data_IF_283250970222
#
_entry.id   IF_283250970222
#
_cell.length_a   1.000
_cell.length_b   1.000
_cell.length_c   1.000
_cell.angle_alpha   90.00
_cell.angle_beta   90.00
_cell.angle_gamma   90.00
#
_symmetry.space_group_name_H-M   'P 1'
#
loop_
_entity.id
_entity.type
_entity.pdbx_description
1 polymer ?
#
# COMPACT_ATOMS: atom_id res chain seq x y z
N UNK A 1 -18.36 18.94 -7.83
CA UNK A 1 -17.26 18.29 -6.76
C UNK A 1 -15.71 18.54 -7.10
N UNK A 2 -15.30 19.17 -6.33
CA UNK A 2 -13.62 19.01 -5.97
C UNK A 2 -13.10 17.58 -6.32
N UNK A 3 -11.52 18.18 -7.34
CA UNK A 3 -10.95 16.98 -7.67
C UNK A 3 -10.45 16.15 -6.41
N UNK A 4 -10.30 17.01 -5.57
CA UNK A 4 -9.73 16.39 -3.80
C UNK A 4 -11.10 15.67 -3.46
N UNK A 5 -12.05 15.94 -3.09
CA UNK A 5 -13.35 14.98 -2.81
C UNK A 5 -13.53 14.02 -3.86
N UNK A 6 -13.12 13.91 -4.85
CA UNK A 6 -13.20 13.11 -5.76
C UNK A 6 -11.95 11.98 -5.46
N UNK A 7 -10.81 12.10 -5.13
CA UNK A 7 -9.59 11.34 -4.80
C UNK A 7 -9.88 10.53 -3.51
N UNK A 8 -10.53 11.41 -2.44
CA UNK A 8 -11.33 11.14 -1.24
C UNK A 8 -12.15 10.07 -1.07
N UNK A 9 -12.69 10.07 -2.42
CA UNK A 9 -14.13 9.45 -2.70
C UNK A 9 -13.58 8.10 -3.70
N UNK A 10 -12.39 8.20 -4.12
CA UNK A 10 -11.84 6.87 -5.34
C UNK A 10 -12.69 7.50 -6.07
N UNK A 11 -13.75 8.71 -6.77
CA UNK A 11 -14.48 8.05 -7.86
C UNK A 11 -13.77 8.08 -9.44
N UNK A 12 -13.91 6.34 -9.62
CA UNK A 12 -13.09 6.68 -10.64
C UNK A 12 -13.82 7.30 -12.47
N UNK A 13 -14.77 8.14 -12.40
CA UNK A 13 -15.39 8.84 -13.41
C UNK A 13 -14.61 10.03 -13.20
N UNK A 14 -14.01 10.68 -12.57
CA UNK A 14 -13.10 11.71 -12.58
C UNK A 14 -11.68 11.41 -12.68
N UNK A 15 -11.02 10.39 -12.21
CA UNK A 15 -10.09 9.70 -12.98
C UNK A 15 -9.57 9.20 -14.21
N UNK A 16 -10.69 8.76 -14.71
CA UNK A 16 -10.89 8.62 -16.27
C UNK A 16 -11.18 9.84 -17.40
N UNK A 17 -11.82 10.81 -16.22
CA UNK A 17 -11.41 12.36 -17.12
C UNK A 17 -10.23 12.83 -16.96
N UNK A 18 -9.69 12.67 -15.99
CA UNK A 18 -8.52 13.04 -15.70
C UNK A 18 -7.45 12.80 -16.98
N UNK A 19 -7.41 11.42 -16.64
CA UNK A 19 -6.59 10.36 -17.79
C UNK A 19 -6.87 11.11 -19.27
N UNK A 20 -7.92 11.06 -19.51
CA UNK A 20 -8.39 11.71 -20.85
C UNK A 20 -8.12 13.08 -21.51
N UNK A 21 -8.00 13.87 -20.20
CA UNK A 21 -7.52 15.21 -20.42
C UNK A 21 -5.60 15.93 -20.48
N UNK A 22 -5.08 14.62 -19.73
CA UNK A 22 -3.99 14.86 -19.76
C UNK A 22 -3.42 13.79 -20.56
N UNK A 23 -3.64 12.87 -21.03
CA UNK A 23 -2.91 11.59 -22.05
C UNK A 23 -2.25 10.39 -21.10
N UNK A 24 -2.59 9.41 -21.53
CA UNK A 24 -1.87 8.00 -21.90
C UNK A 24 -0.27 8.59 -21.28
N UNK A 25 0.38 9.00 -22.23
CA UNK A 25 2.01 9.05 -22.19
C UNK A 25 2.21 9.62 -21.13
N UNK A 26 1.94 11.17 -21.03
CA UNK A 26 2.67 11.74 -19.76
C UNK A 26 2.28 11.52 -18.78
N UNK A 27 1.12 10.77 -18.33
CA UNK A 27 1.07 9.32 -17.32
C UNK A 27 1.34 8.42 -17.08
N UNK A 28 1.59 8.02 -17.99
CA UNK A 28 2.98 6.53 -18.08
C UNK A 28 4.55 6.94 -17.33
N UNK A 29 4.71 8.38 -18.21
CA UNK A 29 6.22 9.12 -17.96
C UNK A 29 6.43 9.35 -16.61
N UNK A 30 5.41 9.92 -15.75
CA UNK A 30 5.39 10.21 -14.70
C UNK A 30 5.23 9.27 -13.45
N UNK A 31 4.42 7.76 -13.32
CA UNK A 31 4.98 6.86 -13.04
C UNK A 31 6.18 5.71 -13.36
N UNK A 32 6.82 6.16 -14.46
CA UNK A 32 7.79 5.78 -15.05
C UNK A 32 9.52 6.43 -13.81
N UNK A 33 9.11 7.80 -13.89
CA UNK A 33 9.82 8.81 -12.97
C UNK A 33 9.96 8.09 -11.59
N UNK A 34 8.75 7.68 -11.06
CA UNK A 34 8.44 7.80 -9.65
C UNK A 34 8.83 6.22 -9.35
N UNK A 35 9.29 5.17 -10.36
CA UNK A 35 10.05 4.02 -10.07
C UNK A 35 8.91 2.89 -10.01
N UNK A 36 8.40 2.98 -10.88
CA UNK A 36 7.35 2.11 -11.91
C UNK A 36 7.72 1.58 -12.84
N UNK A 37 8.17 0.54 -12.72
CA UNK A 37 9.29 -0.38 -14.20
C UNK A 37 8.30 -1.04 -14.69
N UNK A 38 7.40 -2.09 -14.11
CA UNK A 38 6.47 -2.24 -14.47
C UNK A 38 5.48 -2.09 -15.99
N UNK A 39 4.98 -2.92 -16.80
CA UNK A 39 4.14 -2.30 -17.60
C UNK A 39 2.91 -1.85 -18.16
N UNK A 40 3.20 -0.39 -18.03
CA UNK A 40 1.53 0.26 -18.30
C UNK A 40 1.23 0.21 -19.83
N UNK A 41 0.08 0.03 -19.81
CA UNK A 41 -0.85 -0.04 -20.93
C UNK A 41 -1.88 1.30 -21.69
N UNK A 42 -1.25 1.65 -22.49
CA UNK A 42 -2.21 2.86 -23.52
C UNK A 42 -3.53 2.61 -23.35
N UNK A 43 -4.47 2.26 -22.51
CA UNK A 43 -6.15 2.29 -22.48
C UNK A 43 -6.60 3.17 -21.37
N UNK A 44 -8.14 2.73 -21.80
CA UNK A 44 -8.80 4.03 -20.67
C UNK A 44 -8.63 3.10 -19.45
N UNK A 45 -8.41 2.22 -19.41
CA UNK A 45 -8.48 1.38 -17.78
C UNK A 45 -7.40 1.71 -17.02
N UNK A 46 -6.28 1.67 -17.85
CA UNK A 46 -4.75 3.03 -17.00
C UNK A 46 -5.67 3.41 -15.93
N UNK A 47 -6.65 4.29 -16.13
CA UNK A 47 -7.00 5.07 -15.00
C UNK A 47 -8.19 4.69 -13.77
N UNK A 48 -8.12 3.04 -14.23
CA UNK A 48 -9.17 2.47 -12.75
C UNK A 48 -7.46 1.20 -12.19
N UNK A 49 -6.58 1.49 -12.79
CA UNK A 49 -5.26 0.33 -11.87
C UNK A 49 -5.29 -0.95 -12.64
N UNK A 50 -5.82 -1.00 -14.04
CA UNK A 50 -5.83 -2.32 -14.76
C UNK A 50 -4.80 -3.02 -15.85
N UNK A 51 -3.23 -2.28 -15.24
CA UNK A 51 -2.03 -3.00 -15.09
C UNK A 51 -1.72 -3.11 -13.78
N UNK A 52 -1.30 -4.68 -14.24
CA UNK A 52 -0.24 -5.28 -12.71
C UNK A 52 1.22 -4.54 -12.86
N UNK A 53 1.50 -4.29 -11.12
CA UNK A 53 2.62 -3.70 -10.77
C UNK A 53 2.84 -4.41 -9.42
N UNK A 54 4.47 -4.12 -9.43
CA UNK A 54 4.98 -5.31 -8.19
C UNK A 54 4.72 -4.11 -6.85
N UNK A 55 4.15 -4.65 -6.02
CA UNK A 55 4.26 -4.04 -4.75
C UNK A 55 5.13 -2.88 -4.32
N UNK A 56 6.34 -3.79 -4.62
CA UNK A 56 7.46 -2.94 -4.32
C UNK A 56 8.26 -1.88 -5.17
N UNK A 57 7.52 -1.33 -5.87
CA UNK A 57 7.63 -0.45 -6.87
C UNK A 57 6.31 0.51 -7.16
N UNK A 58 5.06 -0.07 -6.39
CA UNK A 58 3.79 0.65 -5.93
C UNK A 58 4.64 1.64 -4.86
N UNK A 59 5.05 1.32 -3.91
CA UNK A 59 5.23 1.62 -2.91
C UNK A 59 6.54 2.43 -2.18
N UNK A 60 7.52 2.15 -3.29
CA UNK A 60 8.35 3.03 -3.71
C UNK A 60 7.80 4.56 -4.51
N UNK A 61 6.50 4.36 -5.41
CA UNK A 61 6.07 5.65 -6.11
C UNK A 61 5.56 6.05 -5.06
N UNK A 62 4.71 5.34 -4.07
CA UNK A 62 4.27 6.16 -2.67
C UNK A 62 5.53 6.71 -1.95
N UNK A 63 6.99 6.24 -1.66
CA UNK A 63 7.91 7.18 -0.87
C UNK A 63 8.46 8.11 -1.66
N UNK A 64 8.27 8.06 -3.06
CA UNK A 64 8.57 9.78 -3.80
C UNK A 64 7.64 10.92 -3.16
N UNK A 65 6.16 10.47 -3.08
CA UNK A 65 5.63 11.43 -2.75
C UNK A 65 5.58 12.02 -1.09
N UNK A 66 5.97 10.72 -0.01
CA UNK A 66 6.84 11.21 1.36
C UNK A 66 8.04 12.26 1.25
N UNK A 67 9.03 11.81 -0.12
CA UNK A 67 10.34 12.30 -0.12
C UNK A 67 9.92 13.74 -1.27
N UNK A 68 8.71 14.00 -1.39
CA UNK A 68 9.20 15.64 -1.41
C UNK A 68 8.96 15.74 -3.06
N UNK A 69 8.71 14.43 -3.85
CA UNK A 69 8.62 14.49 -5.26
C UNK A 69 10.46 13.95 -6.11
N UNK A 70 10.89 13.77 -4.92
CA UNK A 70 12.23 12.78 -5.19
C UNK A 70 11.86 11.28 -4.89
N UNK A 71 12.67 10.55 -6.32
CA UNK A 71 12.17 9.18 -6.07
C UNK A 71 14.01 8.68 -5.82
N UNK A 72 14.09 7.44 -4.80
CA UNK A 72 15.44 6.55 -4.91
C UNK A 72 14.63 5.05 -5.19
N UNK A 73 15.54 4.59 -6.03
CA UNK A 73 15.67 3.17 -5.91
C UNK A 73 15.48 2.27 -4.46
N UNK A 74 14.75 1.81 -4.30
CA UNK A 74 14.79 0.53 -3.48
C UNK A 74 15.66 -0.62 -3.28
N UNK A 75 17.13 -0.46 -2.24
CA UNK A 75 17.76 -1.51 -2.26
C UNK A 75 17.67 -2.25 -0.62
N UNK A 76 18.31 -3.39 -0.61
CA UNK A 76 18.29 -3.72 0.70
C UNK A 76 19.97 -4.23 1.06
N UNK A 77 20.62 -3.79 0.09
CA UNK A 77 22.48 -3.86 0.47
C UNK A 77 22.74 -2.31 0.61
N UNK A 78 23.79 -2.04 1.82
CA UNK A 78 24.25 -0.53 2.16
C UNK A 78 25.82 -1.09 1.03
N UNK A 79 25.97 -1.75 1.73
CA UNK A 79 27.94 -2.21 1.55
C UNK A 79 27.68 -3.82 1.84
N UNK A 80 29.06 -4.26 1.01
CA UNK A 80 29.83 -5.79 1.01
C UNK A 80 31.41 -5.34 1.66
N UNK A 81 31.71 -5.78 2.32
CA UNK A 81 32.97 -6.17 2.64
C UNK A 81 33.28 -7.57 2.99
N UNK A 82 35.00 -7.49 2.40
CA UNK A 82 35.42 -8.88 2.77
C UNK A 82 36.41 -9.66 4.27
N UNK A 83 36.77 -10.58 4.18
CA UNK A 83 37.16 -10.86 5.43
C UNK A 83 38.00 -9.94 6.10
N UNK A 84 39.03 -9.18 5.38
CA UNK A 84 39.93 -8.42 5.95
C UNK A 84 39.63 -6.48 6.34
N UNK A 85 37.81 -6.74 5.81
CA UNK A 85 37.38 -5.20 6.04
C UNK A 85 37.44 -3.84 5.05
N UNK A 86 38.15 -4.89 3.87
CA UNK A 86 37.67 -3.98 2.63
C UNK A 86 36.40 -3.91 1.77
N UNK A 87 36.27 -3.18 0.97
CA UNK A 87 34.96 -2.60 0.38
C UNK A 87 34.66 -3.27 -0.75
N UNK A 88 33.84 -4.42 -1.35
CA UNK A 88 33.87 -5.03 -2.45
C UNK A 88 32.87 -4.24 -3.31
N UNK A 89 32.04 -3.75 -2.48
CA UNK A 89 30.60 -3.12 -2.95
C UNK A 89 30.07 -1.98 -2.04
N UNK A 90 29.57 -1.00 -2.46
CA UNK A 90 28.88 -0.19 -1.31
C UNK A 90 27.65 0.58 -2.91
N UNK A 91 26.51 0.47 -2.28
CA UNK A 91 25.59 1.27 -2.88
C UNK A 91 25.73 2.51 -3.29
N UNK A 92 25.38 3.04 -4.59
CA UNK A 92 25.68 4.30 -4.64
C UNK A 92 24.54 5.26 -5.22
N UNK A 93 23.56 5.56 -4.07
CA UNK A 93 22.26 6.02 -4.15
C UNK A 93 22.02 7.05 -5.08
N UNK A 94 20.88 7.05 -6.69
CA UNK A 94 20.71 8.07 -7.17
C UNK A 94 19.33 8.48 -6.93
N UNK A 95 19.53 9.96 -6.62
CA UNK A 95 18.29 10.24 -6.27
C UNK A 95 17.68 11.26 -7.70
N UNK A 96 16.42 11.04 -8.09
CA UNK A 96 15.64 11.58 -9.66
C UNK A 96 14.67 12.34 -9.12
N UNK A 97 14.77 13.76 -9.26
CA UNK A 97 13.31 14.36 -9.23
C UNK A 97 12.10 13.82 -10.24
N UNK A 98 11.23 13.23 -9.71
CA UNK A 98 10.08 13.02 -10.25
C UNK A 98 9.02 14.27 -10.58
N UNK A 99 8.55 14.63 -9.35
CA UNK A 99 7.58 15.63 -9.61
C UNK A 99 8.26 16.65 -8.39
N UNK A 100 8.00 18.32 -8.88
CA UNK A 100 8.20 19.45 -8.06
C UNK A 100 7.16 18.92 -6.65
N UNK A 101 8.04 19.94 -5.77
CA UNK A 101 7.75 20.05 -3.99
C UNK A 101 6.55 20.41 -3.69
N UNK A 102 5.68 21.14 -4.31
CA UNK A 102 4.42 22.06 -4.55
C UNK A 102 3.37 20.82 -4.95
N UNK A 103 3.82 20.23 -5.82
CA UNK A 103 2.82 19.06 -6.50
C UNK A 103 2.83 17.74 -5.70
N UNK A 104 3.97 17.74 -5.21
CA UNK A 104 3.82 16.23 -4.18
C UNK A 104 3.09 16.65 -2.88
N UNK A 105 3.72 18.03 -2.18
CA UNK A 105 2.54 18.57 -1.11
C UNK A 105 1.00 18.24 -1.53
N UNK A 106 0.47 19.17 -2.82
CA UNK A 106 -0.76 19.10 -3.18
C UNK A 106 -0.98 17.71 -2.81
N UNK A 107 -0.67 16.83 -3.74
CA UNK A 107 -0.98 15.52 -3.65
C UNK A 107 -1.18 14.74 -1.96
N UNK A 108 -0.35 14.94 -0.92
CA UNK A 108 0.34 14.44 -0.15
C UNK A 108 -1.48 14.95 0.57
N UNK A 109 -1.88 16.64 0.63
CA UNK A 109 -2.67 16.94 1.05
C UNK A 109 -3.70 16.48 1.01
N UNK A 110 -4.46 16.32 -0.13
CA UNK A 110 -5.59 14.74 -0.84
C UNK A 110 -5.09 13.92 -0.44
N UNK A 111 -4.11 13.15 -0.35
CA UNK A 111 -3.91 11.51 0.14
C UNK A 111 -4.01 11.29 1.71
N UNK A 112 -3.89 12.59 2.56
CA UNK A 112 -4.18 12.87 4.08
C UNK A 112 -5.78 12.92 4.04
N UNK A 113 -6.37 13.44 3.06
CA UNK A 113 -7.82 13.20 2.85
C UNK A 113 -8.69 12.05 3.15
N UNK A 114 -7.95 11.26 2.22
CA UNK A 114 -8.37 9.67 2.06
C UNK A 114 -8.03 8.82 3.34
N UNK A 115 -7.33 9.08 4.25
CA UNK A 115 -7.30 8.65 5.82
C UNK A 115 -7.90 9.46 6.75
N UNK A 116 -7.82 10.84 6.57
CA UNK A 116 -8.77 11.39 7.61
C UNK A 116 -10.42 11.31 7.18
N UNK A 117 -10.94 11.12 6.04
CA UNK A 117 -12.19 11.31 6.06
C UNK A 117 -12.86 10.21 4.95
N UNK A 118 -11.77 9.71 3.88
CA UNK A 118 -12.25 9.20 2.61
C UNK A 118 -12.30 7.31 3.19
N UNK A 119 -11.83 6.12 2.09
CA UNK A 119 -11.56 5.16 1.92
C UNK A 119 -11.00 4.26 2.75
N UNK A 120 -9.89 5.36 3.29
CA UNK A 120 -8.35 5.02 3.98
C UNK A 120 -8.34 4.79 5.69
N UNK A 121 -9.89 5.37 6.05
CA UNK A 121 -9.99 5.34 7.68
C UNK A 121 -9.34 4.64 8.67
N UNK A 122 -9.12 3.52 8.73
CA UNK A 122 -8.54 2.35 9.29
C UNK A 122 -7.30 2.61 9.67
N UNK A 123 -6.39 3.48 8.38
CA UNK A 123 -5.03 3.77 8.90
C UNK A 123 -4.72 4.49 9.51
N UNK A 124 -5.38 4.96 10.44
CA UNK A 124 -5.21 6.14 11.66
C UNK A 124 -4.49 5.74 12.42
N UNK A 125 -3.61 6.64 12.91
CA UNK A 125 -2.38 5.88 13.96
C UNK A 125 -1.98 7.01 14.78
N UNK A 126 -3.31 8.37 15.04
CA UNK A 126 -2.86 9.15 16.02
C UNK A 126 -1.92 10.94 15.34
N UNK A 127 -0.92 10.52 14.53
CA UNK A 127 -0.31 11.32 14.14
C UNK A 127 -0.93 11.57 12.49
N UNK A 128 -0.38 12.47 11.39
CA UNK A 128 -0.75 12.52 9.85
C UNK A 128 -0.27 11.52 9.26
N UNK A 129 -1.15 10.81 8.36
CA UNK A 129 -0.57 9.95 7.42
C UNK A 129 -1.47 10.56 6.38
N UNK A 130 -0.82 10.11 5.42
CA UNK A 130 -1.22 9.87 3.41
C UNK A 130 -1.42 8.70 3.34
N UNK A 131 -2.30 8.14 2.49
CA UNK A 131 -2.07 7.23 1.76
C UNK A 131 -3.44 7.04 1.04
N UNK A 132 -3.51 5.31 0.11
CA UNK A 132 -4.74 5.50 -0.57
C UNK A 132 -4.96 3.88 -0.18
N UNK A 133 -6.17 3.30 -0.18
CA UNK A 133 -7.18 2.08 -0.84
C UNK A 133 -6.84 1.44 -2.28
N UNK A 134 -6.49 0.39 -2.80
CA UNK A 134 -6.71 0.04 -3.96
C UNK A 134 -7.73 -1.37 -3.79
N UNK A 135 -8.54 -1.56 -5.07
CA UNK A 135 -9.29 -2.94 -4.38
C UNK A 135 -9.54 -3.06 -6.41
N UNK A 136 -9.52 -4.47 -6.32
CA UNK A 136 -9.70 -4.91 -8.36
C UNK A 136 -10.90 -5.77 -7.96
N UNK A 137 -11.71 -5.88 -9.07
CA UNK A 137 -12.79 -6.50 -9.38
C UNK A 137 -13.15 -7.89 -8.69
N UNK A 138 -14.16 -8.20 -8.01
CA UNK A 138 -14.59 -8.92 -6.63
C UNK A 138 -13.94 -9.49 -5.78
N UNK A 139 -12.90 -8.22 -5.52
CA UNK A 139 -12.73 -8.26 -4.54
C UNK A 139 -11.46 -9.11 -4.31
N UNK A 140 -10.48 -9.55 -5.27
CA UNK A 140 -9.37 -10.32 -5.41
C UNK A 140 -8.19 -9.72 -4.98
N UNK A 141 -7.88 -8.67 -4.56
CA UNK A 141 -6.46 -7.76 -4.97
C UNK A 141 -7.43 -6.72 -3.45
N UNK A 142 -6.68 -6.99 -2.50
CA UNK A 142 -6.75 -5.71 -1.51
C UNK A 142 -5.62 -4.60 -1.13
N UNK A 143 -5.50 -3.54 -1.55
CA UNK A 143 -4.59 -2.96 -0.92
C UNK A 143 -4.91 -1.74 -0.03
N UNK A 144 -3.70 -1.62 0.63
CA UNK A 144 -3.34 -0.19 0.89
C UNK A 144 -1.92 0.30 1.02
N UNK A 145 -1.43 1.46 0.66
CA UNK A 145 -0.30 1.77 0.32
C UNK A 145 -0.36 3.21 1.58
N UNK A 146 0.70 3.65 1.93
CA UNK A 146 0.30 4.86 2.91
C UNK A 146 1.90 4.86 3.47
N UNK A 147 1.90 6.48 4.03
CA UNK A 147 2.99 6.80 4.65
C UNK A 147 2.99 8.17 5.42
N UNK A 148 4.11 8.42 6.28
CA UNK A 148 4.37 9.39 7.30
C UNK A 148 5.53 10.20 6.74
N UNK A 149 5.79 11.24 6.96
CA UNK A 149 6.96 12.19 6.17
C UNK A 149 8.23 11.13 6.24
N UNK A 150 8.84 10.63 7.35
CA UNK A 150 9.63 9.51 7.56
C UNK A 150 9.46 7.81 6.82
N UNK A 151 8.23 7.68 6.44
CA UNK A 151 7.85 6.33 6.38
C UNK A 151 7.15 6.19 5.29
N UNK A 152 7.52 4.70 4.52
CA UNK A 152 6.61 4.55 3.51
C UNK A 152 6.28 3.09 3.63
N UNK A 153 5.07 2.52 3.88
CA UNK A 153 4.86 0.91 3.57
C UNK A 153 3.48 0.49 2.51
N UNK A 154 3.66 -0.63 2.31
CA UNK A 154 2.94 -1.05 1.23
C UNK A 154 2.14 -2.20 1.78
N UNK A 155 0.61 -2.60 1.88
CA UNK A 155 0.38 -3.56 2.24
C UNK A 155 -0.76 -4.48 0.83
N UNK A 156 -0.49 -5.75 0.62
CA UNK A 156 -1.27 -6.82 -0.60
C UNK A 156 -1.99 -6.96 0.85
N UNK A 157 -3.05 -7.78 0.31
CA UNK A 157 -3.94 -8.62 0.84
C UNK A 157 -4.42 -9.76 -0.58
N UNK A 158 -4.61 -11.07 -0.72
CA UNK A 158 -5.06 -11.77 -1.82
C UNK A 158 -5.24 -13.08 -2.06
N UNK A 159 -5.35 -13.86 -2.68
CA UNK A 159 -5.43 -15.18 -3.00
C UNK A 159 -4.00 -15.61 -4.12
N UNK A 160 -2.93 -16.29 -4.16
CA UNK A 160 -2.37 -16.65 -5.18
C UNK A 160 -2.96 -17.51 -6.28
N UNK A 161 -3.99 -18.23 -5.75
CA UNK A 161 -5.23 -18.61 -6.75
C UNK A 161 -5.62 -17.50 -7.88
N UNK A 162 -5.60 -16.28 -7.53
CA UNK A 162 -6.49 -15.32 -7.77
C UNK A 162 -8.48 -15.63 -7.28
N UNK A 163 -8.39 -16.16 -6.36
CA UNK A 163 -10.04 -16.07 -5.91
C UNK A 163 -10.17 -15.29 -4.62
N UNK A 164 -11.44 -14.33 -5.29
CA UNK A 164 -12.41 -13.44 -4.69
C UNK A 164 -11.81 -13.82 -2.83
N UNK A 165 -11.33 -12.57 -2.18
CA UNK A 165 -11.35 -12.66 -0.97
C UNK A 165 -12.43 -12.14 -0.20
N UNK A 166 -12.73 -12.90 1.09
CA UNK A 166 -13.76 -12.12 2.12
C UNK A 166 -13.29 -10.90 2.83
N UNK A 167 -12.46 -9.94 2.58
CA UNK A 167 -11.94 -9.18 3.35
C UNK A 167 -12.63 -7.71 2.26
N UNK A 168 -11.72 -6.64 2.99
CA UNK A 168 -12.15 -5.32 2.07
C UNK A 168 -10.38 -4.84 2.02
N UNK A 169 -10.30 -3.49 1.32
CA UNK A 169 -8.73 -2.28 1.69
C UNK A 169 -9.02 -1.74 3.05
N UNK A 170 -10.03 -1.42 3.47
CA UNK A 170 -10.33 -1.28 5.06
C UNK A 170 -9.44 -2.12 5.91
N UNK A 171 -9.29 -3.68 5.79
CA UNK A 171 -8.36 -4.63 6.03
C UNK A 171 -6.83 -4.46 5.96
N UNK A 172 -6.43 -4.30 4.66
CA UNK A 172 -5.32 -4.03 4.45
C UNK A 172 -4.64 -2.55 4.79
N UNK A 173 -5.56 -1.70 5.01
CA UNK A 173 -5.17 -0.57 6.13
C UNK A 173 -5.34 -0.73 7.69
N UNK A 174 -6.32 -1.76 8.00
CA UNK A 174 -5.66 -2.27 9.38
C UNK A 174 -4.91 -3.14 9.62
N UNK A 175 -4.09 -3.78 8.80
CA UNK A 175 -2.68 -4.62 8.92
C UNK A 175 -1.52 -3.24 8.47
N UNK A 176 -2.05 -2.84 7.44
CA UNK A 176 -0.94 -1.84 7.59
C UNK A 176 -0.76 -0.52 8.91
N UNK A 177 -2.08 -0.27 9.71
CA UNK A 177 -2.17 0.50 10.94
C UNK A 177 -1.55 -0.46 12.21
N UNK A 178 -1.38 -1.48 12.01
CA UNK A 178 -0.50 -2.53 12.88
C UNK A 178 0.56 -2.24 12.96
N UNK A 179 1.15 -3.05 11.66
CA UNK A 179 2.51 -2.74 11.54
C UNK A 179 3.38 -1.48 11.26
N UNK A 180 2.71 -0.63 11.30
CA UNK A 180 2.86 1.08 11.58
C UNK A 180 3.09 1.57 12.54
N UNK A 181 2.25 1.37 13.41
CA UNK A 181 2.19 1.42 14.44
C UNK A 181 3.06 1.37 15.60
N UNK A 182 3.96 -0.69 15.41
CA UNK A 182 5.22 -0.86 15.96
C UNK A 182 6.49 -0.32 15.50
N UNK A 183 6.30 -0.07 14.05
CA UNK A 183 7.64 -0.17 13.36
C UNK A 183 7.97 1.67 13.79
N UNK A 184 6.71 2.32 14.21
CA UNK A 184 7.36 4.14 14.03
C UNK A 184 7.09 4.85 16.01
N UNK A 185 7.39 3.68 16.73
CA UNK A 185 7.08 3.77 18.33
C UNK A 185 7.93 4.60 19.23
N UNK A 186 9.37 4.53 18.57
CA UNK A 186 10.59 5.45 18.98
C UNK A 186 10.49 7.31 18.12
N UNK A 187 9.50 6.70 16.96
CA UNK A 187 9.62 8.23 16.15
C UNK A 187 8.81 9.35 16.28
N UNK A 188 9.77 10.43 16.34
CA UNK A 188 8.54 12.04 16.74
C UNK A 188 7.87 12.00 15.64
N UNK A 189 6.47 12.83 16.09
CA UNK A 189 5.77 13.44 15.08
C UNK A 189 5.92 14.61 14.04
N UNK A 190 6.62 14.26 12.63
CA UNK A 190 6.72 15.33 12.34
C UNK A 190 5.22 15.50 11.14
N UNK A 191 5.51 16.74 11.25
CA UNK A 191 4.47 17.68 10.03
C UNK A 191 4.70 17.42 8.64
N UNK A 192 3.46 16.74 7.70
CA UNK A 192 3.89 16.73 6.54
C UNK A 192 4.00 18.22 5.70
N UNK A 193 4.86 18.42 4.62
CA UNK A 193 5.46 19.88 4.08
C UNK A 193 4.21 20.22 3.48
N UNK A 194 3.57 21.75 3.82
CA UNK A 194 2.73 22.48 3.31
C UNK A 194 2.88 22.52 2.41
N UNK A 195 1.10 22.51 1.50
CA UNK A 195 1.09 22.99 0.70
C UNK A 195 0.97 24.16 0.10
N UNK A 196 1.00 24.94 -1.34
CA UNK A 196 1.09 26.29 -1.48
C UNK A 196 -0.34 26.91 -1.31
N UNK A 197 -0.12 27.73 -0.71
CA UNK A 197 -1.42 28.80 -0.56
C UNK A 197 -2.76 28.55 -1.65
N UNK A 198 -1.67 29.76 -3.07
CA UNK A 198 -2.42 29.46 -4.25
C UNK A 198 -2.47 28.12 -4.84
N UNK A 199 -3.28 27.39 -5.37
CA UNK A 199 -3.44 25.49 -6.09
C UNK A 199 -3.46 25.98 -7.73
N UNK A 200 -4.26 27.46 -7.86
CA UNK A 200 -4.69 27.57 -9.17
C UNK A 200 -3.66 28.91 -9.95
N UNK A 201 -3.38 28.84 -11.17
CA UNK A 201 -2.05 29.37 -11.77
C UNK A 201 -0.70 29.00 -11.78
N UNK A 202 -0.83 27.29 -10.95
CA UNK A 202 0.46 27.10 -11.34
C UNK A 202 0.89 26.24 -12.48
N UNK A 203 2.18 26.55 -13.21
CA UNK A 203 2.74 26.25 -14.12
C UNK A 203 2.67 24.24 -14.52
N UNK A 204 2.49 23.69 -15.12
CA UNK A 204 2.48 22.83 -15.63
C UNK A 204 3.58 21.75 -15.73
N UNK A 205 3.82 21.51 -14.59
CA UNK A 205 5.44 20.61 -14.64
C UNK A 205 5.39 19.01 -15.57
N UNK A 206 3.81 18.85 -16.46
CA UNK A 206 3.67 17.90 -17.56
C UNK A 206 3.22 18.33 -18.62
N UNK A 207 3.19 18.25 -19.83
CA UNK A 207 3.03 18.96 -20.86
C UNK A 207 2.09 17.78 -21.36
N UNK A 208 0.39 18.41 -21.12
CA UNK A 208 -0.64 17.28 -21.71
C UNK A 208 -0.61 16.92 -23.12
N UNK A 209 -0.93 15.75 -23.39
CA UNK A 209 -1.33 14.89 -24.64
C UNK A 209 -2.70 14.37 -24.73
N UNK A 210 -3.86 15.46 -24.37
CA UNK A 210 -5.30 14.90 -24.46
C UNK A 210 -5.78 13.84 -25.26
N UNK A 211 -6.07 12.96 -24.98
CA UNK A 211 -7.16 12.20 -25.35
C UNK A 211 -7.95 12.18 -26.52
N UNK A 212 -8.18 11.96 -28.00
CA UNK A 212 -9.15 12.57 -28.97
C UNK A 212 -9.69 11.28 -29.03
N UNK A 213 -10.57 11.26 -28.49
CA UNK A 213 -11.82 9.67 -28.57
C UNK A 213 -12.84 9.53 -29.88
N UNK A 214 -12.23 8.47 -30.68
CA UNK A 214 -12.70 8.57 -32.28
C UNK A 214 -14.56 8.63 -32.65
N UNK A 215 -14.98 8.50 -31.39
CA UNK A 215 -16.28 8.60 -30.87
C UNK A 215 -16.97 8.50 -29.85
N UNK A 216 -17.15 10.04 -29.24
CA UNK A 216 -18.19 9.46 -28.30
C UNK A 216 -19.48 9.10 -28.00
N UNK A 217 -20.34 8.27 -27.52
CA UNK A 217 -21.65 7.79 -27.34
C UNK A 217 -22.86 7.97 -26.28
N UNK A 218 -23.07 9.20 -26.37
CA UNK A 218 -23.66 9.87 -25.57
C UNK A 218 -25.34 8.71 -25.27
N UNK A 219 -25.70 7.31 -25.00
CA UNK A 219 -26.86 6.56 -24.31
C UNK A 219 -27.45 7.29 -23.48
N UNK A 220 -28.36 8.08 -23.52
CA UNK A 220 -29.21 8.58 -22.63
C UNK A 220 -29.64 6.42 -21.73
N UNK A 221 -29.54 6.54 -20.93
CA UNK A 221 -29.68 5.20 -20.30
C UNK A 221 -31.67 5.74 -20.00
N UNK A 222 -33.00 4.89 -20.46
CA UNK A 222 -33.95 5.31 -19.85
C UNK A 222 -34.26 5.01 -18.80
N UNK A 223 -34.92 6.10 -17.61
CA UNK A 223 -34.94 5.90 -15.95
C UNK A 223 -35.76 4.93 -16.06
N UNK A 224 -35.69 3.64 -15.53
CA UNK A 224 -36.22 2.72 -15.18
C UNK A 224 -37.65 2.98 -13.99
N UNK A 225 -38.75 2.57 -14.88
CA UNK A 225 -40.11 2.63 -13.91
C UNK A 225 -40.03 1.91 -13.06
N UNK A 226 -39.26 1.69 -12.15
CA UNK A 226 -38.63 0.20 -11.11
C UNK A 226 -38.43 -0.04 -10.31
N UNK A 227 -38.16 1.27 -9.35
CA UNK A 227 -37.70 1.41 -7.97
C UNK A 227 -38.41 1.72 -7.05
N UNK A 228 -39.64 1.57 -6.75
CA UNK A 228 -40.27 2.10 -5.80
C UNK A 228 -40.11 1.31 -4.95
N UNK A 229 -40.90 -0.27 -5.17
CA UNK A 229 -40.73 -0.99 -3.83
C UNK A 229 -39.39 -1.43 -3.53
N UNK A 230 -38.28 -1.28 -3.48
CA UNK A 230 -37.25 -1.67 -3.07
C UNK A 230 -36.47 -0.97 -2.54
N UNK A 231 -36.80 0.43 -1.72
CA UNK A 231 -36.56 1.12 -0.92
C UNK A 231 -37.22 1.02 0.76
N UNK A 232 -38.01 0.40 0.80
CA UNK A 232 -38.46 -0.05 2.42
C UNK A 232 -37.36 -1.18 3.30
N UNK A 233 -36.76 -2.19 2.37
CA UNK A 233 -35.86 -3.27 2.92
C UNK A 233 -34.69 -3.22 3.90
N UNK A 234 -33.92 -1.94 2.95
CA UNK A 234 -32.53 -1.46 3.09
C UNK A 234 -32.78 -0.31 4.27
N UNK A 235 -33.91 0.01 4.95
CA UNK A 235 -33.80 0.68 5.89
C UNK A 235 -34.17 0.35 7.32
N UNK A 236 -34.37 -1.06 7.90
CA UNK A 236 -34.80 -1.60 8.55
C UNK A 236 -33.40 -2.39 9.24
N UNK A 237 -32.38 -2.32 8.79
CA UNK A 237 -31.39 -3.21 9.42
C UNK A 237 -30.34 -2.14 10.35
N UNK A 238 -30.49 -0.98 9.97
CA UNK A 238 -29.44 0.33 10.54
C UNK A 238 -29.76 0.98 11.48
N UNK A 239 -30.73 0.69 12.26
CA UNK A 239 -31.40 1.63 13.54
C UNK A 239 -31.34 0.41 14.84
N UNK A 240 -30.67 -0.71 15.09
CA UNK A 240 -30.89 -1.94 16.32
C UNK A 240 -29.42 -1.86 16.46
N UNK A 241 -28.27 -1.17 17.30
CA UNK A 241 -26.97 -1.17 17.69
C UNK A 241 -26.89 -0.77 19.46
N UNK A 242 -27.76 -0.69 19.84
CA UNK A 242 -27.85 0.05 21.16
C UNK A 242 -27.36 -1.02 22.16
N UNK A 243 -26.11 -1.01 22.24
CA UNK A 243 -25.09 -0.57 23.76
C UNK A 243 -25.89 -1.70 24.95
N UNK A 244 -26.04 -3.13 24.97
CA UNK A 244 -26.16 -3.39 25.90
C UNK A 244 -25.41 -3.69 27.18
N UNK A 245 -24.76 -2.89 27.81
CA UNK A 245 -23.85 -2.82 29.62
C UNK A 245 -24.91 -4.00 30.05
N UNK A 246 -24.06 -5.02 30.42
CA UNK A 246 -23.91 -6.14 31.37
C UNK A 246 -23.90 -5.27 32.83
N UNK A 247 -24.37 -5.09 33.41
CA UNK A 247 -24.33 -4.89 34.45
C UNK A 247 -25.07 -5.75 36.02
N UNK A 248 -24.10 -6.63 36.45
CA UNK A 248 -24.62 -7.43 37.92
C UNK A 248 -25.14 -6.53 38.96
N UNK A 249 -26.23 -7.01 39.19
CA UNK A 249 -26.85 -6.52 40.84
C UNK A 249 -27.56 -7.44 41.09
N UNK A 250 -27.72 -7.58 42.79
CA UNK A 250 -28.16 -9.19 42.99
C UNK A 250 -29.55 -8.88 44.16
N UNK A 251 -30.01 -10.14 44.45
CA UNK A 251 -30.93 -10.31 45.16
C UNK A 251 -31.46 -9.28 46.12
N UNK A 252 -33.33 -9.69 46.99
CA UNK A 252 -33.53 -10.91 46.93
C UNK A 252 -35.24 -11.12 46.57
N UNK A 253 -35.16 -12.18 46.76
CA UNK A 253 -36.57 -13.44 47.02
C UNK A 253 -37.54 -12.61 48.18
N UNK A 254 -38.52 -13.29 47.37
CA UNK A 254 -40.23 -13.65 48.16
C UNK A 254 -40.72 -14.79 46.89
N UNK A 255 -40.91 -15.76 47.69
CA UNK A 255 -41.59 -16.85 48.75
C UNK A 255 -43.44 -16.73 48.94
N UNK A 256 -43.67 -18.00 48.34
CA UNK A 256 -44.81 -18.66 48.36
C UNK A 256 -44.84 -20.19 48.10
N UNK A 257 -45.43 -21.41 48.80
CA UNK A 257 -45.53 -22.65 48.52
C UNK A 257 -46.64 -22.80 47.83
N UNK A 258 -47.30 -24.20 47.99
CA UNK A 258 -46.75 -25.17 46.88
C UNK A 258 -48.12 -26.07 46.54
N UNK A 259 -48.64 -27.09 45.58
CA UNK A 259 -49.15 -27.91 45.23
C UNK A 259 -48.02 -29.28 44.61
N UNK A 260 -48.66 -30.53 44.59
CA UNK A 260 -47.82 -31.90 44.52
C UNK A 260 -47.52 -32.75 43.50
N UNK A 261 -47.16 -33.69 43.16
CA UNK A 261 -47.54 -35.09 43.09
C UNK A 261 -47.37 -34.67 41.61
N UNK A 262 -46.55 -35.93 40.81
CA UNK A 262 -46.55 -37.05 41.06
C UNK A 262 -45.33 -38.12 40.26
N UNK A 263 -44.49 -39.15 40.21
CA UNK A 263 -44.05 -39.54 39.75
C UNK A 263 -44.19 -41.46 39.42
N UNK A 264 -44.04 -41.83 37.94
CA UNK A 264 -43.48 -42.96 37.89
C UNK A 264 -42.75 -43.42 37.10
N UNK A 265 -42.59 -44.46 36.49
CA UNK A 265 -41.43 -44.97 35.65
C UNK A 265 -41.47 -46.08 34.43
N UNK A 266 -40.81 -46.41 33.64
CA UNK A 266 -40.05 -47.43 32.99
C UNK A 266 -40.65 -47.99 31.38
N UNK A 267 -40.05 -48.59 30.91
CA UNK A 267 -39.67 -49.12 29.65
C UNK A 267 -40.36 -49.32 28.65
N UNK A 268 -39.59 -49.72 27.34
CA UNK A 268 -39.97 -50.40 26.34
C UNK A 268 -39.85 -51.60 25.93
N UNK A 269 -39.33 -52.79 25.07
CA UNK A 269 -39.51 -52.57 23.91
C UNK A 269 -40.53 -53.33 22.57
N UNK A 270 -40.30 -53.41 21.29
CA UNK A 270 -39.98 -54.48 20.40
C UNK A 270 -40.12 -54.09 18.95
N UNK A 271 -40.34 -54.86 18.32
CA UNK A 271 -39.75 -55.17 16.44
C UNK A 271 -40.70 -56.56 16.00
N UNK A 272 -40.53 -55.87 14.44
CA UNK A 272 -40.60 -57.18 13.55
C UNK A 272 -41.12 -56.93 11.77
N UNK A 273 -40.47 -57.66 11.31
CA UNK A 273 -40.59 -57.61 9.57
C UNK A 273 -41.25 -59.01 9.11
N UNK A 274 -41.36 -58.83 7.94
CA UNK A 274 -41.00 -58.99 6.87
C UNK A 274 -41.41 -59.20 5.11
N UNK A 275 -40.58 -59.49 3.80
CA UNK A 275 -41.06 -60.33 3.44
C UNK A 275 -39.72 -60.57 2.10
N UNK A 276 -39.61 -61.99 1.22
CA UNK A 276 -38.78 -61.74 0.34
C UNK A 276 -39.53 -61.93 -1.20
N UNK A 277 -38.84 -61.95 -2.24
CA UNK A 277 -37.26 -62.91 -2.69
C UNK A 277 -36.96 -62.23 -4.14
N UNK A 278 -35.69 -62.33 -5.09
CA UNK A 278 -34.97 -63.62 -5.34
C UNK A 278 -33.68 -62.60 -5.76
N UNK A 279 -33.00 -62.99 -6.74
CA UNK A 279 -31.90 -64.01 -7.37
C UNK A 279 -30.66 -64.01 -8.07
N UNK A 280 -30.06 -64.96 -8.27
CA UNK A 280 -28.62 -64.48 -9.16
C UNK A 280 -28.55 -65.71 -9.95
N UNK A 281 -27.20 -65.67 -11.07
CA UNK A 281 -25.78 -65.95 -10.58
C UNK A 281 -24.58 -65.68 -11.28
N UNK A 282 -23.47 -65.66 -10.41
CA UNK A 282 -22.02 -66.07 -11.54
C UNK A 282 -21.47 -65.36 -12.48
N UNK A 283 -20.47 -64.97 -12.44
CA UNK A 283 -18.88 -65.34 -12.64
C UNK A 283 -17.53 -65.53 -12.36
N UNK A 284 -16.36 -65.49 -12.80
CA UNK A 284 -15.29 -66.28 -12.08
C UNK A 284 -14.54 -65.34 -11.66
N UNK A 285 -13.33 -65.79 -11.24
CA UNK A 285 -11.83 -64.50 -10.83
C UNK A 285 -10.65 -65.41 -11.74
N UNK A 286 -9.59 -64.45 -12.08
CA UNK A 286 -8.34 -64.95 -11.65
C UNK A 286 -7.57 -63.99 -10.33
N UNK A 287 -5.99 -65.19 -10.77
CA UNK A 287 -5.17 -64.82 -9.27
C UNK A 287 -4.71 -63.50 -9.04
N UNK A 288 -4.12 -63.15 -7.73
CA UNK A 288 -2.88 -62.64 -7.39
C UNK A 288 -1.71 -62.70 -8.01
N UNK A 289 -1.16 -61.40 -7.83
CA UNK A 289 0.64 -60.74 -7.74
C UNK A 289 0.80 -60.20 -6.45
N UNK A 290 2.20 -60.44 -5.79
CA UNK A 290 2.23 -59.43 -4.76
C UNK A 290 2.96 -58.20 -4.49
N UNK A 291 2.34 -57.23 -4.14
CA UNK A 291 3.02 -55.94 -3.49
C UNK A 291 4.46 -56.02 -3.51
N UNK A 292 5.54 -55.21 -4.08
CA UNK A 292 6.88 -55.37 -4.04
C UNK A 292 6.79 -54.51 -2.62
N UNK A 293 7.87 -55.08 -1.70
CA UNK A 293 8.29 -54.00 -0.72
C UNK A 293 9.05 -53.14 -0.41
N UNK A 294 8.77 -51.93 -0.72
CA UNK A 294 9.47 -50.77 -0.64
C UNK A 294 9.93 -50.75 0.61
N UNK A 295 11.48 -50.60 1.07
CA UNK A 295 11.66 -50.31 2.42
C UNK A 295 11.56 -48.91 2.80
N UNK A 296 11.27 -48.18 4.40
CA UNK A 296 11.18 -46.93 4.61
C UNK A 296 12.18 -46.55 4.46
N UNK A 297 12.60 -45.68 4.95
CA UNK A 297 13.94 -44.35 5.00
C UNK A 297 14.31 -44.44 6.20
N UNK A 298 15.33 -45.18 7.11
CA UNK A 298 16.09 -44.74 8.22
C UNK A 298 15.70 -43.41 8.37
N UNK A 299 15.52 -43.18 9.84
CA UNK A 299 15.05 -41.55 10.39
C UNK A 299 16.60 -40.65 10.48
N UNK A 300 17.01 -39.69 10.42
CA UNK A 300 18.10 -39.15 10.56
C UNK A 300 18.12 -39.00 11.93
N UNK A 301 19.77 -38.94 12.29
CA UNK A 301 20.20 -38.66 13.52
C UNK A 301 19.82 -37.27 14.25
N UNK A 302 19.51 -37.32 15.23
CA UNK A 302 19.11 -35.74 16.34
C UNK A 302 20.13 -35.14 16.21
N UNK A 303 20.37 -33.71 15.44
CA UNK A 303 21.19 -32.25 15.81
C UNK A 303 21.82 -32.57 17.78
N UNK A 304 22.82 -32.73 18.18
CA UNK A 304 22.88 -32.42 19.41
C UNK A 304 22.76 -30.81 19.74
N UNK A 305 22.04 -30.50 21.61
CA UNK A 305 21.86 -29.61 21.58
C UNK A 305 23.10 -28.47 21.42
N UNK A 306 22.90 -26.94 21.16
CA UNK A 306 24.38 -25.62 21.07
C UNK A 306 24.71 -25.88 22.49
N UNK A 307 25.80 -25.98 22.82
CA UNK A 307 26.71 -26.00 24.29
C UNK A 307 26.81 -24.17 24.71
N UNK A 308 25.96 -24.34 25.67
CA UNK A 308 25.94 -22.77 26.24
C UNK A 308 27.38 -22.21 26.17
N UNK A 309 27.55 -21.42 25.67
CA UNK A 309 28.93 -20.63 25.52
C UNK A 309 28.87 -19.57 26.84
N UNK A 310 29.58 -19.22 28.11
CA UNK A 310 29.21 -18.61 28.87
C UNK A 310 29.19 -17.05 28.51
N UNK A 311 28.77 -16.22 28.95
CA UNK A 311 28.50 -14.78 27.99
C UNK A 311 30.13 -13.90 28.22
N UNK A 312 30.66 -13.14 27.55
CA UNK A 312 32.01 -12.62 27.77
C UNK A 312 31.63 -11.66 29.19
N UNK A 313 32.93 -11.77 30.09
CA UNK A 313 32.63 -10.94 31.21
C UNK A 313 32.73 -9.53 30.90
N UNK A 314 31.46 -8.21 31.64
CA UNK A 314 31.96 -7.14 30.85
C UNK A 314 32.80 -6.45 31.70
N UNK A 315 33.62 -5.83 30.86
CA UNK A 315 34.60 -4.77 31.23
C UNK A 315 33.95 -3.67 31.07
N UNK A 316 34.00 -2.70 32.01
CA UNK A 316 33.64 -1.53 31.46
C UNK A 316 34.29 -0.33 30.47
N UNK A 317 33.69 0.34 29.69
CA UNK A 317 34.51 0.83 28.70
C UNK A 317 34.73 2.33 29.16
N UNK A 318 35.78 2.35 28.95
CA UNK A 318 37.03 3.40 29.00
C UNK A 318 36.54 4.88 28.67
N UNK A 319 36.62 5.55 29.83
CA UNK A 319 36.28 7.11 28.88
C UNK A 319 37.02 7.81 27.94
N UNK A 320 35.95 7.86 27.27
CA UNK A 320 36.02 8.09 25.90
C UNK A 320 37.14 9.81 25.87
N UNK A 321 38.35 9.33 24.69
CA UNK A 321 39.39 10.36 23.94
C UNK A 321 38.30 11.23 22.90
N UNK A 322 38.93 12.49 23.71
CA UNK A 322 37.96 13.89 22.79
C UNK A 322 38.04 13.11 21.26
N UNK A 323 36.97 13.62 20.58
CA UNK A 323 36.26 14.01 19.20
C UNK A 323 37.74 14.65 18.33
N UNK A 324 38.42 14.53 17.72
CA UNK A 324 39.18 15.87 16.88
C UNK A 324 37.81 15.72 15.86
N UNK A 325 37.40 17.76 16.24
CA UNK A 325 36.78 18.94 15.11
C UNK A 325 36.35 18.51 13.96
N UNK A 326 36.28 18.50 12.67
CA UNK A 326 36.48 18.36 11.40
C UNK A 326 37.40 19.84 10.82
N UNK A 327 37.74 20.05 10.23
CA UNK A 327 38.70 20.93 9.90
C UNK A 327 37.76 22.46 9.53
N UNK A 328 37.79 23.58 10.14
CA UNK A 328 37.05 24.49 9.55
C UNK A 328 36.78 24.60 8.34
N UNK A 329 36.21 25.33 7.33
CA UNK A 329 35.88 25.29 5.84
C UNK A 329 36.67 26.69 5.58
N UNK A 330 37.23 26.97 4.61
CA UNK A 330 38.49 27.57 4.07
C UNK A 330 37.86 28.94 3.68
N UNK A 331 38.17 30.09 4.30
CA UNK A 331 38.18 31.26 4.52
C UNK A 331 37.68 32.17 3.09
N UNK A 332 36.07 32.33 3.13
CA UNK A 332 35.17 32.75 1.75
C UNK A 332 36.96 33.87 1.02
N UNK A 333 36.96 33.81 -0.01
CA UNK A 333 37.76 34.20 -1.12
C UNK A 333 37.10 35.77 -1.58
N UNK A 334 37.76 37.03 -0.53
CA UNK A 334 36.95 38.18 -0.90
C UNK A 334 37.09 38.50 -2.40
N UNK A 335 35.82 38.66 -3.04
CA UNK A 335 35.57 38.77 -4.28
C UNK A 335 36.54 40.46 -4.99
N UNK A 336 36.68 40.32 -6.03
CA UNK A 336 37.51 41.37 -6.64
C UNK A 336 37.44 42.70 -6.41
N UNK A 337 37.44 43.94 -6.36
CA UNK A 337 37.22 44.97 -6.47
C UNK A 337 36.35 45.27 -7.74
N UNK A 338 35.70 46.28 -8.38
CA UNK A 338 34.69 46.65 -9.16
C UNK A 338 36.07 47.21 -10.17
N UNK A 339 36.73 47.01 -11.21
CA UNK A 339 37.60 47.64 -11.86
C UNK A 339 37.06 48.69 -12.72
N UNK A 340 37.01 49.93 -12.33
CA UNK A 340 37.02 51.33 -12.90
C UNK A 340 37.23 51.03 -14.02
N UNK A 341 36.49 51.37 -15.11
CA UNK A 341 36.36 52.15 -16.59
C UNK A 341 37.05 53.46 -16.98
N UNK A 342 38.09 53.17 -17.96
CA UNK A 342 38.86 54.09 -18.18
C UNK A 342 38.36 54.53 -19.82
N UNK A 343 38.11 55.11 -20.63
CA UNK A 343 37.54 55.40 -21.90
C UNK A 343 38.82 55.80 -22.55
N UNK A 344 38.22 55.87 -24.61
CA UNK A 344 39.51 56.34 -24.68
C UNK A 344 40.32 55.82 -25.79
N UNK A 345 40.80 55.24 -27.39
CA UNK A 345 40.35 56.16 -28.55
C UNK A 345 40.29 55.05 -29.59
N UNK A 346 39.96 55.66 -30.99
CA UNK A 346 39.63 54.60 -32.23
C UNK A 346 40.96 54.98 -33.12
N UNK A 347 41.70 53.92 -33.90
CA UNK A 347 41.63 53.79 -35.36
C UNK A 347 41.26 52.12 -36.15
N UNK A 348 41.33 52.36 -37.39
CA UNK A 348 41.40 53.22 -38.36
C UNK A 348 40.61 52.38 -39.56
N UNK A 349 40.60 52.82 -40.95
CA UNK A 349 39.54 52.36 -42.12
C UNK A 349 40.66 51.60 -42.93
N UNK A 350 39.84 50.49 -43.38
CA UNK A 350 40.80 49.69 -44.02
C UNK A 350 41.05 49.96 -45.55
N UNK A 351 42.50 49.40 -46.06
CA UNK A 351 42.60 50.45 -47.49
C UNK A 351 42.20 49.43 -48.45
N UNK A 352 41.90 49.76 -49.75
CA UNK A 352 41.25 49.03 -51.26
C UNK A 352 42.76 48.59 -51.77
N UNK A 353 41.94 47.51 -52.15
CA UNK A 353 43.00 47.02 -53.67
C UNK A 353 42.16 46.20 -54.59
N UNK A 354 42.20 45.69 -56.04
CA UNK A 354 41.49 45.29 -56.53
C UNK A 354 42.78 45.18 -58.25
N UNK A 355 42.33 44.16 -59.03
CA UNK A 355 43.28 43.54 -59.88
C UNK A 355 43.85 42.51 -59.13
N UNK A 356 44.18 41.13 -60.24
CA UNK A 356 43.44 40.85 -61.48
C UNK A 356 42.46 39.34 -61.73
#
# INVERSE_FOLDING_TARGET
SSIRQALIKSINVVALKSLIDIGWEPTIEIAKKMGIESKLYSTYSLALGASEVNLLELTSAYGTLAAQGVHTKPHGIERILDHQGNVIYQEQIQHRRALDEETAAITTWMLRGVVSSGTGRAARIGRPVAGKTGTTDEARDLWFIGYIPQLVAGVWLGNDDNKPTRGSSGTAASTWRRFMVEAIEDLETEPFPQRPNKIEGREAVIKAKPIRPKRVIHKKYPKSKSATKSRSNYRRTASTSTRRRRRRVSTPRKTTKPVSRQVRQNRAPRQSAPVRRRTAPRNTAPRQSAPVRRTAPKPAPVAPKPAVVPAPRVTSPSKPSPVVAPPAPPAARKAPAPTTKVPATPPEAPASRAGE
#
